data_IF_221915361950
#
_entry.id   IF_221915361950
#
_cell.length_a   1.000
_cell.length_b   1.000
_cell.length_c   1.000
_cell.angle_alpha   90.00
_cell.angle_beta   90.00
_cell.angle_gamma   90.00
#
_symmetry.space_group_name_H-M   'P 1'
#
loop_
_entity.id
_entity.type
_entity.pdbx_description
1 polymer ?
#
# COMPACT_ATOMS: atom_id res chain seq x y z
N UNK A 1 3.56 -30.32 17.23
CA UNK A 1 2.38 -29.58 17.10
C UNK A 1 2.09 -29.71 15.67
N UNK A 2 1.01 -30.12 15.21
CA UNK A 2 0.31 -30.06 13.54
C UNK A 2 0.09 -28.68 13.90
N UNK A 3 1.12 -28.40 12.17
CA UNK A 3 0.77 -27.00 11.26
C UNK A 3 0.46 -26.88 10.08
N UNK A 4 -0.59 -26.07 9.93
CA UNK A 4 -1.54 -26.18 9.01
C UNK A 4 -0.62 -26.09 7.42
N UNK A 5 0.63 -25.71 7.49
CA UNK A 5 1.59 -25.25 6.50
C UNK A 5 2.12 -26.70 6.00
N UNK A 6 2.11 -27.25 6.88
CA UNK A 6 3.02 -29.06 6.40
C UNK A 6 2.29 -29.67 5.76
N UNK A 7 0.68 -29.56 5.50
CA UNK A 7 0.00 -30.47 4.35
C UNK A 7 -0.36 -29.29 3.09
N UNK A 8 0.13 -28.58 2.93
CA UNK A 8 0.38 -27.71 1.90
C UNK A 8 1.90 -26.46 1.93
N UNK A 9 2.59 -27.37 1.57
CA UNK A 9 4.30 -26.41 1.62
C UNK A 9 3.55 -25.49 -0.03
N UNK A 10 4.68 -24.43 -0.12
CA UNK A 10 4.83 -23.88 -1.17
C UNK A 10 6.46 -24.25 -1.73
N UNK A 11 6.42 -23.94 -2.63
CA UNK A 11 7.77 -24.48 -3.48
C UNK A 11 8.40 -22.83 -3.98
N UNK A 12 9.18 -22.24 -3.30
CA UNK A 12 9.68 -21.44 -3.61
C UNK A 12 10.70 -20.96 -4.93
N UNK A 13 10.93 -22.03 -5.19
CA UNK A 13 11.61 -22.01 -7.19
C UNK A 13 10.03 -21.69 -7.83
N UNK A 14 8.97 -22.35 -7.71
CA UNK A 14 8.13 -22.38 -8.88
C UNK A 14 6.78 -21.07 -8.54
N UNK A 15 7.15 -20.16 -7.98
CA UNK A 15 6.10 -18.82 -7.37
C UNK A 15 5.13 -19.28 -6.75
N UNK A 16 5.11 -20.49 -5.63
CA UNK A 16 3.49 -21.17 -5.21
C UNK A 16 3.14 -20.41 -4.22
N UNK A 17 2.01 -20.26 -4.31
CA UNK A 17 0.74 -19.39 -2.94
C UNK A 17 0.08 -20.38 -2.81
N UNK A 18 -0.80 -19.80 -1.33
CA UNK A 18 -1.80 -20.46 -0.49
C UNK A 18 -3.54 -20.12 -0.91
N UNK A 19 -4.49 -20.53 -1.09
CA UNK A 19 -5.78 -20.16 -1.37
C UNK A 19 -6.55 -20.99 -0.08
N UNK A 20 -7.34 -20.10 0.81
CA UNK A 20 -8.19 -20.77 1.60
C UNK A 20 -9.27 -20.71 0.98
N UNK A 21 -10.29 -21.52 1.30
CA UNK A 21 -11.54 -21.79 1.02
C UNK A 21 -12.20 -22.31 2.21
N UNK A 22 -12.88 -21.91 2.33
CA UNK A 22 -14.36 -21.53 3.52
C UNK A 22 -14.97 -23.28 3.70
N UNK A 23 -15.74 -23.71 4.51
CA UNK A 23 -16.44 -24.89 4.52
C UNK A 23 -17.66 -23.84 4.82
N UNK A 24 -18.76 -24.51 4.42
CA UNK A 24 -20.01 -24.02 4.67
C UNK A 24 -20.79 -24.04 5.93
N UNK A 25 -21.28 -23.14 6.57
CA UNK A 25 -21.53 -23.70 8.40
C UNK A 25 -22.40 -24.99 8.39
N UNK A 26 -21.64 -25.57 9.08
CA UNK A 26 -22.82 -26.66 9.93
C UNK A 26 -23.39 -26.31 11.48
N UNK A 27 -23.26 -27.16 11.72
CA UNK A 27 -23.94 -27.44 13.12
C UNK A 27 -22.96 -26.97 14.23
N UNK A 28 -21.52 -26.75 13.59
CA UNK A 28 -20.63 -26.43 14.67
C UNK A 28 -20.69 -25.03 14.69
N UNK A 29 -20.00 -24.40 15.68
CA UNK A 29 -19.96 -22.67 16.07
C UNK A 29 -18.22 -22.28 15.58
N UNK A 30 -17.44 -23.29 15.09
CA UNK A 30 -16.07 -22.99 14.80
C UNK A 30 -16.43 -22.98 12.96
N UNK A 31 -15.38 -22.00 11.99
CA UNK A 31 -15.23 -21.44 10.75
C UNK A 31 -13.92 -23.05 10.63
N UNK A 32 -14.65 -23.72 9.66
CA UNK A 32 -13.69 -24.29 8.84
C UNK A 32 -13.07 -24.14 7.61
N UNK A 33 -12.19 -24.30 7.63
CA UNK A 33 -11.54 -23.70 6.24
C UNK A 33 -10.04 -25.18 5.37
N UNK A 34 -10.17 -25.57 4.10
CA UNK A 34 -9.50 -25.73 3.54
C UNK A 34 -7.88 -25.20 2.97
N UNK A 35 -6.84 -25.08 2.68
CA UNK A 35 -5.89 -24.28 2.51
C UNK A 35 -5.28 -25.22 1.36
N UNK A 36 -5.18 -24.58 -0.05
CA UNK A 36 -4.19 -25.41 -1.34
C UNK A 36 -3.25 -24.72 -1.64
N UNK A 37 -2.29 -25.13 -1.69
CA UNK A 37 -1.11 -24.63 -2.88
C UNK A 37 -1.53 -24.72 -3.72
N UNK A 38 -1.13 -23.55 -4.73
CA UNK A 38 -1.28 -23.35 -6.54
C UNK A 38 0.39 -22.48 -6.97
N UNK A 39 0.24 -22.94 -7.82
CA UNK A 39 1.18 -22.03 -8.74
C UNK A 39 0.45 -20.52 -9.29
N UNK A 40 1.23 -19.40 -9.04
CA UNK A 40 0.88 -18.06 -10.00
C UNK A 40 0.82 -18.24 -11.05
N UNK A 41 -0.13 -18.47 -11.67
CA UNK A 41 -1.07 -17.88 -13.10
C UNK A 41 -1.37 -19.23 -13.72
N UNK A 42 -1.47 -20.59 -12.41
CA UNK A 42 -1.92 -21.70 -12.50
C UNK A 42 -3.23 -21.81 -11.72
N UNK A 43 -3.73 -20.98 -10.99
CA UNK A 43 -4.75 -21.06 -9.78
C UNK A 43 -6.31 -21.15 -9.84
N UNK A 44 -6.92 -21.31 -9.82
CA UNK A 44 -8.33 -21.03 -9.86
C UNK A 44 -8.97 -19.76 -9.42
N UNK A 45 -9.61 -19.43 -10.44
CA UNK A 45 -10.09 -17.78 -9.53
C UNK A 45 -10.61 -17.36 -8.46
N UNK A 46 -9.65 -16.35 -7.97
CA UNK A 46 -9.47 -15.74 -6.20
C UNK A 46 -9.82 -14.31 -5.94
N UNK A 47 -10.11 -14.34 -4.55
CA UNK A 47 -10.58 -13.24 -4.08
C UNK A 47 -9.33 -12.96 -3.16
N UNK A 48 -8.86 -11.75 -2.97
CA UNK A 48 -7.35 -11.03 -2.23
C UNK A 48 -8.29 -10.45 -1.00
N UNK A 49 -8.17 -10.83 0.36
CA UNK A 49 -8.25 -9.68 1.42
C UNK A 49 -7.34 -8.83 1.60
N UNK A 50 -8.29 -7.42 1.92
CA UNK A 50 -7.18 -6.65 2.16
C UNK A 50 -7.99 -5.64 3.60
N UNK A 51 -6.92 -5.91 4.56
CA UNK A 51 -7.60 -5.66 6.29
C UNK A 51 -6.59 -4.62 6.91
N UNK A 52 -7.46 -4.72 8.30
CA UNK A 52 -6.44 -4.10 9.55
C UNK A 52 -6.46 -5.00 10.45
N UNK A 53 -5.43 -4.88 11.24
CA UNK A 53 -5.45 -5.73 12.29
C UNK A 53 -6.29 -5.04 13.25
N UNK A 54 -6.70 -5.77 14.23
CA UNK A 54 -8.20 -5.51 15.14
C UNK A 54 -6.87 -4.65 16.31
N UNK A 55 -7.28 -3.81 16.96
CA UNK A 55 -6.75 -2.95 18.02
C UNK A 55 -6.31 -3.74 18.87
N UNK A 56 -7.62 -4.85 19.52
CA UNK A 56 -7.49 -5.88 20.50
C UNK A 56 -6.86 -7.17 20.37
N UNK A 57 -5.97 -7.70 21.03
CA UNK A 57 -5.20 -8.81 21.31
C UNK A 57 -6.11 -9.90 20.99
N UNK A 58 -7.59 -10.43 20.87
CA UNK A 58 -8.69 -10.99 21.08
C UNK A 58 -8.75 -11.81 20.20
N UNK A 59 -8.26 -13.59 20.60
CA UNK A 59 -8.23 -14.59 19.49
C UNK A 59 -9.23 -15.62 19.65
N UNK A 60 -9.70 -16.14 18.39
CA UNK A 60 -11.00 -17.09 18.30
C UNK A 60 -9.95 -18.05 17.39
N UNK A 61 -10.32 -18.98 17.61
CA UNK A 61 -10.02 -20.04 16.80
C UNK A 61 -10.63 -20.29 15.33
N UNK A 62 -10.19 -20.94 14.66
CA UNK A 62 -10.34 -21.34 13.52
C UNK A 62 -10.09 -23.06 13.32
N UNK A 63 -10.70 -23.76 12.45
CA UNK A 63 -9.85 -24.76 11.55
C UNK A 63 -9.80 -24.61 10.79
N UNK A 64 -8.45 -24.67 10.32
CA UNK A 64 -7.58 -24.86 8.57
C UNK A 64 -7.23 -26.16 8.04
N UNK A 65 -7.36 -27.08 7.46
CA UNK A 65 -6.52 -28.70 7.31
C UNK A 65 -7.09 -29.35 8.46
N UNK A 66 -7.92 -29.27 9.20
CA UNK A 66 -8.38 -29.68 11.00
C UNK A 66 -7.15 -29.59 11.88
N UNK A 67 -6.72 -28.31 12.18
CA UNK A 67 -5.69 -27.64 12.32
C UNK A 67 -6.41 -25.99 12.72
N UNK A 68 -6.25 -26.09 14.59
CA UNK A 68 -6.66 -24.99 14.61
C UNK A 68 -5.92 -23.85 14.89
N UNK A 69 -6.22 -22.73 14.42
CA UNK A 69 -5.54 -21.70 13.97
C UNK A 69 -6.01 -20.51 14.78
N UNK A 70 -5.12 -19.67 15.44
CA UNK A 70 -5.85 -18.58 16.50
C UNK A 70 -5.63 -17.57 15.50
N UNK A 71 -6.81 -17.28 15.16
CA UNK A 71 -7.32 -15.45 14.47
C UNK A 71 -7.45 -14.61 15.44
N UNK A 72 -7.15 -13.22 14.63
CA UNK A 72 -7.59 -12.25 15.67
C UNK A 72 -9.63 -11.45 14.96
N UNK A 73 -9.70 -11.09 16.16
CA UNK A 73 -11.13 -10.94 16.25
C UNK A 73 -11.85 -10.26 14.35
N UNK A 74 -11.22 -9.15 14.08
CA UNK A 74 -11.17 -8.45 12.74
C UNK A 74 -11.28 -9.40 11.50
N UNK A 75 -10.20 -10.29 11.75
CA UNK A 75 -10.60 -11.38 10.81
C UNK A 75 -11.81 -12.75 10.69
N UNK A 76 -11.89 -13.11 12.53
CA UNK A 76 -12.88 -13.68 12.23
C UNK A 76 -14.18 -13.39 11.80
N UNK A 77 -14.18 -12.00 12.11
CA UNK A 77 -15.61 -10.87 12.01
C UNK A 77 -15.51 -11.03 10.46
N UNK A 78 -14.71 -10.77 9.76
CA UNK A 78 -14.99 -11.16 7.93
C UNK A 78 -15.00 -12.21 7.66
N UNK A 79 -14.35 -13.63 7.84
CA UNK A 79 -14.78 -15.10 7.42
C UNK A 79 -16.28 -15.28 8.06
N UNK A 80 -16.67 -14.70 9.18
CA UNK A 80 -18.29 -14.81 9.40
C UNK A 80 -18.86 -14.08 8.57
N UNK A 81 -18.94 -12.87 8.31
CA UNK A 81 -19.75 -12.38 7.19
C UNK A 81 -19.74 -12.71 6.05
N UNK A 82 -18.46 -13.35 5.46
CA UNK A 82 -18.32 -14.03 4.26
C UNK A 82 -19.33 -15.45 4.16
N UNK A 83 -19.57 -16.11 5.76
CA UNK A 83 -19.85 -17.33 5.34
C UNK A 83 -21.29 -17.22 5.14
N UNK A 84 -21.99 -15.84 6.16
CA UNK A 84 -23.39 -14.77 5.99
C UNK A 84 -23.68 -15.05 4.69
N UNK A 85 -22.95 -14.20 3.91
CA UNK A 85 -23.34 -14.15 2.45
C UNK A 85 -22.91 -15.13 1.29
N UNK A 86 -23.00 -16.70 1.89
CA UNK A 86 -23.17 -17.43 1.35
C UNK A 86 -21.67 -17.52 0.60
N UNK A 87 -20.49 -16.61 0.72
CA UNK A 87 -18.87 -16.59 -0.13
C UNK A 87 -18.21 -17.44 0.92
N UNK A 88 -17.50 -18.23 -0.08
CA UNK A 88 -16.90 -19.34 0.25
C UNK A 88 -15.22 -19.40 -0.06
N UNK A 89 -15.39 -18.83 -0.77
CA UNK A 89 -13.62 -18.23 -1.81
C UNK A 89 -13.53 -19.13 -2.89
N UNK A 90 -12.64 -19.23 -3.48
CA UNK A 90 -10.89 -19.06 -2.64
C UNK A 90 -10.63 -17.71 -2.60
N UNK A 91 -9.92 -18.00 -1.30
CA UNK A 91 -9.23 -16.29 -0.93
C UNK A 91 -7.82 -16.17 -0.61
N UNK A 92 -7.41 -15.28 -0.84
CA UNK A 92 -6.14 -14.51 -0.28
C UNK A 92 -5.75 -14.06 0.39
N UNK A 93 -5.45 -14.80 1.77
CA UNK A 93 -5.48 -13.81 3.16
C UNK A 93 -3.76 -13.82 3.71
N UNK A 94 -3.15 -13.06 3.40
CA UNK A 94 -2.20 -12.47 4.18
C UNK A 94 -1.33 -13.55 5.66
N UNK A 95 -1.93 -13.07 6.48
CA UNK A 95 -1.99 -14.04 7.49
C UNK A 95 -2.28 -15.12 7.75
N UNK A 96 -2.82 -15.66 6.70
CA UNK A 96 -3.16 -17.19 7.24
C UNK A 96 -2.58 -18.43 5.79
N UNK A 97 -2.51 -17.65 4.45
CA UNK A 97 -2.30 -18.21 3.36
C UNK A 97 -0.29 -18.39 3.21
N UNK A 98 0.36 -16.93 4.16
CA UNK A 98 1.63 -17.09 4.13
C UNK A 98 2.25 -17.35 5.84
N UNK A 99 2.91 -18.46 5.58
CA UNK A 99 3.53 -18.80 7.02
C UNK A 99 4.47 -17.81 7.86
N UNK A 100 4.43 -16.51 8.39
CA UNK A 100 4.56 -15.43 8.72
C UNK A 100 5.95 -15.81 9.64
N UNK A 101 6.20 -16.77 10.46
CA UNK A 101 7.36 -16.70 11.26
C UNK A 101 8.27 -17.63 10.50
N UNK A 102 8.11 -18.15 9.12
CA UNK A 102 9.62 -18.78 8.47
C UNK A 102 9.73 -17.10 7.31
N UNK A 103 10.70 -16.78 7.81
CA UNK A 103 11.73 -15.72 6.80
C UNK A 103 11.65 -15.62 5.49
N UNK A 104 11.95 -16.67 4.94
CA UNK A 104 12.18 -17.03 3.62
C UNK A 104 11.11 -17.35 2.80
N UNK A 105 10.08 -17.91 3.37
CA UNK A 105 8.89 -17.98 2.93
C UNK A 105 7.97 -16.78 2.75
N UNK A 106 8.31 -15.88 4.10
CA UNK A 106 7.52 -14.23 3.70
C UNK A 106 8.17 -13.15 3.21
N UNK A 107 9.52 -13.38 2.82
CA UNK A 107 10.05 -12.99 1.57
C UNK A 107 9.69 -12.91 0.42
N UNK A 108 9.55 -14.48 0.07
CA UNK A 108 9.08 -14.79 -1.00
C UNK A 108 7.60 -14.10 -1.40
N UNK A 109 7.16 -14.52 -0.85
CA UNK A 109 5.82 -14.19 -0.60
C UNK A 109 5.42 -12.88 -0.86
N UNK A 110 6.00 -11.58 -0.06
CA UNK A 110 5.86 -10.61 -0.39
C UNK A 110 6.81 -9.86 -1.63
N UNK A 111 7.65 -10.62 -2.26
CA UNK A 111 7.66 -10.49 -3.29
C UNK A 111 6.75 -10.57 -4.62
N UNK A 112 5.94 -11.47 -4.29
CA UNK A 112 5.04 -11.50 -5.23
C UNK A 112 3.60 -10.98 -5.04
N UNK A 113 3.31 -10.22 -3.94
CA UNK A 113 2.17 -9.63 -3.14
C UNK A 113 1.42 -8.84 -4.67
N UNK A 114 2.33 -7.92 -5.26
CA UNK A 114 1.56 -7.10 -6.51
C UNK A 114 1.03 -7.58 -7.63
N UNK A 115 1.87 -9.47 -8.09
CA UNK A 115 1.01 -10.39 -8.45
C UNK A 115 -0.06 -11.03 -8.08
N UNK A 116 0.13 -10.72 -6.87
CA UNK A 116 -1.14 -11.96 -6.28
C UNK A 116 -2.51 -10.77 -6.10
N UNK A 117 -2.14 -9.46 -5.76
CA UNK A 117 -3.28 -8.82 -5.64
C UNK A 117 -3.87 -8.37 -7.43
N UNK A 118 -2.28 -8.16 -8.50
CA UNK A 118 -3.29 -8.10 -9.66
C UNK A 118 -4.26 -9.04 -10.20
N UNK A 119 -3.68 -9.84 -9.57
CA UNK A 119 -4.10 -11.03 -10.70
C UNK A 119 -4.98 -11.64 -9.93
N UNK A 120 -5.65 -11.23 -8.75
CA UNK A 120 -7.04 -11.63 -7.80
C UNK A 120 -8.39 -10.91 -8.68
N UNK A 121 -9.60 -12.08 -9.05
CA UNK A 121 -10.64 -11.28 -9.66
C UNK A 121 -11.44 -10.22 -8.66
N UNK A 122 -11.04 -10.41 -7.70
CA UNK A 122 -11.55 -9.20 -6.61
C UNK A 122 -10.77 -9.10 -5.50
N UNK A 123 -10.31 -7.76 -5.18
CA UNK A 123 -9.81 -7.34 -3.82
C UNK A 123 -11.06 -7.23 -3.55
N UNK A 124 -11.02 -7.74 -1.89
CA UNK A 124 -12.27 -7.17 -1.21
C UNK A 124 -11.57 -6.21 -0.08
N UNK A 125 -11.89 -5.47 0.13
CA UNK A 125 -11.15 -4.10 1.66
C UNK A 125 -12.80 -4.59 2.68
N UNK A 126 -11.84 -4.62 4.06
CA UNK A 126 -12.64 -4.97 5.47
C UNK A 126 -12.12 -4.00 5.90
N UNK A 127 -13.61 -2.87 6.16
CA UNK A 127 -13.34 -1.77 7.13
C UNK A 127 -13.73 -2.32 8.27
N UNK A 128 -14.07 -3.63 9.03
CA UNK A 128 -14.23 -3.97 10.40
C UNK A 128 -15.94 -3.60 10.26
N UNK A 129 -16.49 -4.61 11.18
CA UNK A 129 -17.76 -4.27 11.71
C UNK A 129 -18.30 -3.14 11.63
N UNK A 130 -19.76 -2.66 11.35
CA UNK A 130 -20.52 -1.49 11.52
C UNK A 130 -20.21 -0.56 13.09
N UNK A 131 -19.61 0.42 12.38
CA UNK A 131 -19.31 1.95 13.87
C UNK A 131 -19.08 3.05 13.33
N UNK A 132 -19.12 4.04 14.13
CA UNK A 132 -19.15 5.35 14.09
C UNK A 132 -19.83 5.75 12.67
N UNK A 133 -21.56 5.69 12.80
CA UNK A 133 -22.50 6.10 11.78
C UNK A 133 -21.64 5.08 10.33
N UNK A 134 -20.90 3.93 10.28
CA UNK A 134 -20.80 3.57 8.61
C UNK A 134 -21.49 3.35 7.66
N UNK A 135 -22.95 2.47 8.20
CA UNK A 135 -23.58 1.92 7.84
C UNK A 135 -24.68 2.75 6.84
N UNK A 136 -24.89 4.29 7.90
CA UNK A 136 -24.95 5.59 7.35
C UNK A 136 -24.61 6.01 6.08
N UNK A 137 -22.68 5.65 5.89
CA UNK A 137 -22.04 6.17 5.26
C UNK A 137 -22.35 5.34 3.68
N UNK A 138 -22.39 3.93 3.95
CA UNK A 138 -22.18 3.37 3.08
C UNK A 138 -23.87 3.33 2.37
N UNK A 139 -24.39 3.37 2.88
CA UNK A 139 -25.88 3.66 2.57
C UNK A 139 -26.11 5.00 1.80
N UNK A 140 -25.21 5.97 2.11
CA UNK A 140 -24.80 7.44 1.54
C UNK A 140 -24.29 7.24 -0.16
N UNK A 141 -23.13 6.60 0.04
CA UNK A 141 -22.44 6.20 -0.86
C UNK A 141 -22.84 5.66 -2.16
N UNK A 142 -23.95 4.87 -1.65
CA UNK A 142 -24.52 3.70 -2.33
C UNK A 142 -25.68 4.82 -3.40
N UNK A 143 -26.50 4.74 -2.46
CA UNK A 143 -27.68 5.78 -2.76
C UNK A 143 -27.29 6.76 -3.64
N UNK A 144 -26.10 7.44 -3.60
CA UNK A 144 -25.53 8.63 -3.94
C UNK A 144 -25.45 8.30 -5.90
N UNK A 145 -26.03 8.94 -6.48
CA UNK A 145 -26.43 9.44 -7.72
C UNK A 145 -25.43 10.99 -8.47
N UNK A 146 -24.13 10.19 -8.77
CA UNK A 146 -23.67 11.27 -9.19
C UNK A 146 -23.98 11.45 -10.74
N UNK A 147 -23.91 12.79 -10.69
CA UNK A 147 -24.36 13.07 -12.83
C UNK A 147 -22.70 13.17 -12.92
N UNK A 148 -22.74 12.81 -14.51
CA UNK A 148 -21.55 12.75 -14.93
C UNK A 148 -20.97 14.10 -15.18
N UNK A 149 -19.18 14.28 -14.95
CA UNK A 149 -18.79 15.07 -15.12
C UNK A 149 -19.18 16.08 -16.70
N UNK A 150 -19.36 15.00 -17.76
CA UNK A 150 -19.92 15.40 -19.10
C UNK A 150 -20.72 15.70 -18.82
N UNK A 151 -21.39 16.06 -17.76
CA UNK A 151 -23.12 16.49 -17.76
C UNK A 151 -22.67 18.19 -16.95
N UNK A 152 -21.86 18.25 -16.30
CA UNK A 152 -20.88 19.18 -15.84
C UNK A 152 -19.91 20.47 -16.46
N UNK A 153 -19.71 19.90 -17.85
CA UNK A 153 -18.96 20.74 -18.78
C UNK A 153 -20.02 21.18 -19.73
N UNK A 154 -21.31 21.16 -19.33
CA UNK A 154 -22.62 21.94 -20.43
C UNK A 154 -23.12 22.92 -19.34
N UNK A 155 -23.06 22.90 -18.18
CA UNK A 155 -23.89 23.86 -17.73
C UNK A 155 -22.48 25.34 -17.84
N UNK A 156 -22.41 25.85 -18.16
CA UNK A 156 -21.95 27.26 -18.64
C UNK A 156 -20.82 27.73 -19.46
N UNK A 157 -21.03 28.08 -20.84
CA UNK A 157 -20.10 29.32 -21.33
C UNK A 157 -21.16 29.48 -22.71
N UNK A 158 -21.91 30.90 -22.06
CA UNK A 158 -23.31 31.39 -23.35
C UNK A 158 -22.66 32.86 -23.01
N UNK A 159 -21.70 33.38 -24.12
CA UNK A 159 -20.93 34.74 -24.75
C UNK A 159 -22.54 35.53 -24.90
N UNK A 160 -23.32 36.20 -23.64
CA UNK A 160 -24.36 37.42 -24.58
C UNK A 160 -23.54 38.22 -25.74
N UNK A 161 -24.54 38.89 -26.69
CA UNK A 161 -24.28 39.80 -27.24
C UNK A 161 -23.21 41.03 -27.28
N UNK A 162 -22.76 41.19 -25.99
CA UNK A 162 -21.83 42.35 -25.47
C UNK A 162 -20.34 41.51 -24.91
N UNK A 163 -19.96 40.04 -25.28
CA UNK A 163 -18.78 39.11 -24.99
C UNK A 163 -18.71 39.17 -23.10
N UNK A 164 -19.27 39.42 -22.42
CA UNK A 164 -19.31 39.20 -20.95
C UNK A 164 -19.89 38.00 -21.03
N UNK A 165 -18.72 36.95 -20.28
CA UNK A 165 -19.62 35.68 -19.70
C UNK A 165 -20.45 35.81 -18.23
N UNK A 166 -21.70 35.16 -18.91
CA UNK A 166 -22.52 35.33 -17.68
C UNK A 166 -23.08 33.87 -17.11
N UNK A 167 -22.58 34.12 -15.75
CA UNK A 167 -23.28 32.70 -14.87
C UNK A 167 -24.67 32.76 -14.82
N UNK A 168 -25.51 31.86 -15.75
CA UNK A 168 -26.52 31.36 -15.09
C UNK A 168 -26.94 30.68 -14.07
N UNK A 169 -27.90 30.93 -12.68
CA UNK A 169 -27.64 30.38 -11.74
C UNK A 169 -28.80 29.20 -12.00
N UNK A 170 -28.64 27.84 -11.87
CA UNK A 170 -29.18 26.88 -11.99
C UNK A 170 -28.98 25.30 -11.32
N UNK A 171 -29.27 25.72 -9.88
CA UNK A 171 -29.48 24.85 -8.65
C UNK A 171 -30.59 23.66 -9.01
N UNK A 172 -30.42 22.75 -10.12
CA UNK A 172 -31.19 21.54 -10.03
C UNK A 172 -30.24 20.41 -10.22
N UNK A 173 -30.15 19.63 -8.81
CA UNK A 173 -29.04 18.48 -9.20
C UNK A 173 -27.85 17.96 -7.88
N UNK A 174 -27.63 19.34 -7.58
CA UNK A 174 -26.25 18.77 -6.36
C UNK A 174 -27.19 18.47 -5.01
N UNK A 175 -27.44 17.38 -4.89
CA UNK A 175 -28.01 16.85 -3.81
C UNK A 175 -26.55 17.04 -2.89
N UNK A 176 -26.55 17.97 -1.94
CA UNK A 176 -25.47 18.29 -1.14
C UNK A 176 -26.26 17.25 0.36
N UNK A 177 -25.07 16.62 0.69
CA UNK A 177 -25.55 15.76 1.73
C UNK A 177 -25.96 16.16 2.98
N UNK A 178 -26.34 16.19 3.99
CA UNK A 178 -26.73 17.00 5.65
C UNK A 178 -25.53 16.79 6.02
N UNK A 179 -25.64 17.69 7.24
CA UNK A 179 -24.14 17.35 7.76
C UNK A 179 -23.70 15.84 8.92
N UNK A 180 -24.97 14.90 8.91
CA UNK A 180 -24.78 13.70 9.67
C UNK A 180 -24.17 13.03 9.02
N UNK A 181 -24.53 12.70 7.04
CA UNK A 181 -24.00 12.01 5.91
C UNK A 181 -22.89 12.28 5.91
N UNK A 182 -22.43 13.58 5.60
CA UNK A 182 -20.89 13.87 5.34
C UNK A 182 -20.15 14.05 6.66
N UNK A 183 -20.60 14.18 7.74
CA UNK A 183 -19.87 13.23 8.83
C UNK A 183 -19.63 11.72 9.20
N UNK A 184 -20.32 10.73 8.58
CA UNK A 184 -20.87 9.43 8.58
C UNK A 184 -19.67 9.15 7.30
N UNK A 185 -19.20 9.78 6.03
CA UNK A 185 -18.65 9.46 4.98
C UNK A 185 -17.24 9.92 5.60
N UNK A 186 -17.14 11.20 6.07
CA UNK A 186 -15.83 11.67 6.74
C UNK A 186 -15.04 10.62 7.65
N UNK A 187 -15.75 9.63 8.45
CA UNK A 187 -15.45 8.96 9.41
C UNK A 187 -14.92 7.81 9.01
N UNK A 188 -15.69 6.91 7.91
CA UNK A 188 -15.19 5.84 6.55
C UNK A 188 -13.89 6.06 6.17
N UNK A 189 -13.67 7.65 5.78
CA UNK A 189 -12.74 7.71 4.99
C UNK A 189 -11.59 7.60 5.88
N UNK A 190 -11.74 7.81 7.20
CA UNK A 190 -10.65 8.18 8.86
C UNK A 190 -10.45 6.66 8.99
N UNK A 191 -11.50 5.89 8.78
CA UNK A 191 -10.84 4.54 9.30
C UNK A 191 -9.73 4.38 9.53
N UNK A 192 -9.01 3.18 10.39
CA UNK A 192 -7.48 3.38 11.12
C UNK A 192 -6.94 1.61 9.39
N UNK A 193 -8.03 1.22 8.71
CA UNK A 193 -7.98 0.69 7.46
C UNK A 193 -6.58 1.62 6.69
N UNK A 194 -7.29 2.65 6.69
CA UNK A 194 -6.80 3.43 5.48
C UNK A 194 -5.11 4.01 6.29
N UNK A 195 -5.19 3.93 7.22
CA UNK A 195 -3.59 4.19 7.70
C UNK A 195 -2.72 3.84 7.51
N UNK A 196 -3.00 1.99 6.98
CA UNK A 196 -2.32 0.89 6.85
C UNK A 196 -1.33 0.97 5.68
N UNK A 197 0.08 0.59 5.77
CA UNK A 197 1.18 1.05 4.56
C UNK A 197 1.34 -0.10 3.54
N UNK A 198 0.61 -1.26 3.93
CA UNK A 198 0.27 -2.41 2.93
C UNK A 198 -0.27 -2.10 1.88
N UNK A 199 -1.63 -1.54 2.78
CA UNK A 199 -3.08 -2.08 2.11
C UNK A 199 -2.44 -0.72 0.94
N UNK A 200 -1.76 -0.42 0.58
CA UNK A 200 -1.44 1.07 -0.52
C UNK A 200 -1.19 0.17 -2.00
N UNK A 201 -0.31 -0.28 -1.79
CA UNK A 201 -0.11 -1.85 -2.73
C UNK A 201 -1.33 -2.86 -3.68
N UNK A 202 -1.92 -3.48 -2.24
CA UNK A 202 -3.39 -4.22 -2.66
C UNK A 202 -4.31 -3.34 -2.86
N UNK A 203 -4.23 -1.97 -2.65
CA UNK A 203 -5.58 -1.69 -3.63
C UNK A 203 -5.10 -1.04 -4.75
N UNK A 204 -3.72 -0.12 -5.22
CA UNK A 204 -3.37 0.15 -6.18
C UNK A 204 -3.23 -0.99 -7.12
N UNK A 205 -2.82 -2.01 -7.42
CA UNK A 205 -2.40 -3.36 -8.24
C UNK A 205 -4.09 -4.24 -8.14
N UNK A 206 -4.97 -4.12 -7.81
CA UNK A 206 -5.51 -4.62 -7.92
C UNK A 206 -6.61 -4.01 -9.18
N UNK A 207 -7.15 -5.49 -10.19
CA UNK A 207 -8.30 -5.06 -11.21
C UNK A 207 -9.44 -4.60 -11.17
N UNK A 208 -9.89 -4.72 -9.67
CA UNK A 208 -11.53 -4.88 -9.00
C UNK A 208 -11.39 -5.08 -7.61
N UNK A 209 -12.37 -3.74 -6.96
CA UNK A 209 -12.16 -3.85 -5.65
C UNK A 209 -13.72 -3.88 -5.18
N UNK A 210 -13.85 -3.94 -3.83
CA UNK A 210 -14.93 -4.23 -2.92
C UNK A 210 -14.73 -3.33 -1.75
N UNK A 211 -15.79 -2.22 -1.07
CA UNK A 211 -15.24 -2.33 0.10
C UNK A 211 -16.41 -3.10 0.89
N UNK A 212 -16.18 -3.40 2.05
CA UNK A 212 -17.09 -4.25 3.23
C UNK A 212 -17.00 -3.29 4.40
N UNK A 213 -17.98 -2.60 4.59
CA UNK A 213 -17.80 -2.55 5.94
C UNK A 213 -19.08 -3.33 6.88
N UNK A 214 -19.23 -4.13 7.69
CA UNK A 214 -20.11 -4.91 8.09
C UNK A 214 -20.57 -5.43 7.31
N UNK A 215 -22.07 -5.13 7.00
CA UNK A 215 -22.86 -6.41 6.29
C UNK A 215 -23.27 -5.50 5.22
N UNK A 216 -22.67 -4.04 5.20
CA UNK A 216 -22.47 -3.10 3.68
C UNK A 216 -21.62 -3.57 2.37
N UNK A 217 -22.10 -3.45 1.65
CA UNK A 217 -20.88 -3.59 0.44
C UNK A 217 -20.82 -2.34 -0.55
N UNK A 218 -19.47 -2.00 -0.72
CA UNK A 218 -19.70 -0.27 -1.67
C UNK A 218 -18.84 -0.95 -2.73
N UNK A 219 -19.20 -0.71 -4.36
CA UNK A 219 -18.75 -0.98 -5.46
C UNK A 219 -17.80 0.49 -5.51
N UNK A 220 -16.31 -0.08 -5.88
CA UNK A 220 -15.20 1.01 -5.63
C UNK A 220 -15.40 2.00 -6.46
N UNK A 221 -16.11 1.95 -7.78
CA UNK A 221 -16.52 3.23 -8.48
C UNK A 221 -17.38 4.55 -7.57
N UNK A 222 -18.00 3.95 -6.58
CA UNK A 222 -18.50 4.93 -5.84
C UNK A 222 -17.58 5.48 -4.51
N UNK A 223 -16.49 4.85 -4.79
CA UNK A 223 -15.37 5.98 -3.89
C UNK A 223 -14.72 6.69 -4.81
N UNK A 224 -14.75 6.71 -6.27
CA UNK A 224 -13.73 7.10 -7.02
C UNK A 224 -14.59 8.29 -7.50
N UNK A 225 -16.14 8.30 -7.52
CA UNK A 225 -17.00 9.40 -8.02
C UNK A 225 -16.53 10.65 -6.69
N UNK A 226 -16.78 9.86 -5.37
CA UNK A 226 -16.59 10.72 -4.19
C UNK A 226 -15.14 11.58 -4.21
N UNK A 227 -14.11 11.03 -4.19
CA UNK A 227 -13.03 11.57 -4.83
C UNK A 227 -12.86 12.91 -6.01
N UNK A 228 -13.10 12.55 -7.19
CA UNK A 228 -13.48 13.58 -7.93
C UNK A 228 -14.66 14.61 -7.59
N UNK A 229 -16.16 14.36 -6.99
CA UNK A 229 -16.88 15.01 -6.25
C UNK A 229 -16.08 16.24 -5.41
N UNK A 230 -15.73 15.62 -4.48
CA UNK A 230 -14.44 16.52 -3.30
C UNK A 230 -13.54 17.57 -4.29
N UNK A 231 -12.82 16.83 -5.11
CA UNK A 231 -12.00 17.62 -5.88
C UNK A 231 -12.53 18.84 -6.82
N UNK A 232 -13.65 18.54 -7.47
CA UNK A 232 -14.60 19.88 -8.22
C UNK A 232 -15.09 20.96 -7.21
N UNK A 233 -15.67 20.45 -6.03
CA UNK A 233 -16.22 20.96 -4.98
C UNK A 233 -14.57 22.52 -4.45
N UNK A 234 -13.62 21.45 -4.25
CA UNK A 234 -12.96 22.30 -3.44
C UNK A 234 -12.66 23.42 -4.97
N UNK A 235 -11.76 23.42 -6.10
CA UNK A 235 -11.64 23.63 -7.04
C UNK A 235 -12.64 24.74 -8.00
N UNK A 236 -13.53 24.32 -7.73
CA UNK A 236 -14.80 25.20 -8.80
C UNK A 236 -15.63 26.17 -7.46
N UNK A 237 -15.59 25.32 -6.72
CA UNK A 237 -17.56 26.06 -5.82
C UNK A 237 -16.66 26.49 -4.09
N UNK A 238 -15.62 26.91 -4.01
CA UNK A 238 -15.22 27.90 -2.83
C UNK A 238 -15.87 27.95 -1.91
N UNK A 239 -16.97 29.06 -1.98
CA UNK A 239 -17.85 28.91 -1.52
C UNK A 239 -18.62 27.89 -1.09
N UNK A 240 -18.80 26.72 -1.46
CA UNK A 240 -18.75 24.98 -0.91
C UNK A 240 -18.26 24.84 -0.34
N UNK A 241 -16.77 24.85 -0.36
CA UNK A 241 -16.14 24.52 0.20
C UNK A 241 -15.70 24.48 1.44
N UNK A 242 -17.00 24.11 2.52
CA UNK A 242 -16.79 23.44 3.77
C UNK A 242 -15.38 23.06 4.38
N UNK A 243 -15.01 23.61 5.86
CA UNK A 243 -13.84 22.05 6.01
C UNK A 243 -14.10 20.70 6.06
N UNK A 244 -15.45 20.48 5.65
CA UNK A 244 -15.14 18.95 6.10
C UNK A 244 -15.16 18.47 4.72
N UNK A 245 -15.29 19.31 3.39
CA UNK A 245 -15.24 18.43 1.83
C UNK A 245 -13.47 18.60 1.72
N UNK A 246 -12.68 19.67 2.08
CA UNK A 246 -11.10 19.62 2.16
C UNK A 246 -10.89 18.07 2.90
N UNK A 247 -11.64 17.99 4.72
CA UNK A 247 -11.35 16.90 5.01
C UNK A 247 -11.29 15.39 4.56
N UNK A 248 -12.53 15.21 3.94
CA UNK A 248 -12.77 13.98 2.66
C UNK A 248 -11.62 14.18 2.31
N UNK A 249 -11.21 15.22 1.39
CA UNK A 249 -10.65 14.89 0.02
C UNK A 249 -9.06 15.00 0.65
N UNK A 250 -8.55 15.15 2.02
CA UNK A 250 -6.89 15.39 2.53
C UNK A 250 -7.00 14.25 3.72
N UNK A 251 -8.24 13.16 3.37
CA UNK A 251 -8.02 11.61 4.45
C UNK A 251 -6.97 11.01 3.23
N UNK A 252 -6.74 9.95 4.27
CA UNK A 252 -5.49 8.73 3.88
C UNK A 252 -6.89 8.01 2.90
N UNK A 253 -7.28 7.70 2.84
CA UNK A 253 -8.47 7.04 2.04
C UNK A 253 -8.12 7.59 0.53
N UNK A 254 -8.89 9.07 0.31
CA UNK A 254 -8.71 9.66 -1.08
C UNK A 254 -7.01 9.46 -1.47
N UNK A 255 -6.39 9.75 -0.65
CA UNK A 255 -4.85 9.88 -1.13
C UNK A 255 -4.22 8.42 -1.76
N UNK A 256 -4.94 7.52 -1.61
CA UNK A 256 -5.05 5.85 -2.12
C UNK A 256 -5.70 5.93 -3.62
N UNK A 257 -7.14 6.77 -3.68
CA UNK A 257 -8.19 6.60 -4.31
C UNK A 257 -6.92 7.25 -5.61
N UNK A 258 -6.75 8.38 -5.23
CA UNK A 258 -5.14 9.92 -6.11
C UNK A 258 -4.49 8.68 -6.49
N UNK A 259 -4.08 7.64 -6.00
CA UNK A 259 -2.80 7.33 -6.53
C UNK A 259 -3.11 6.34 -7.29
N UNK A 260 -4.27 5.49 -6.92
CA UNK A 260 -4.71 4.09 -7.59
C UNK A 260 -5.21 4.45 -9.11
N UNK A 261 -5.88 5.88 -9.24
CA UNK A 261 -6.67 6.66 -10.26
C UNK A 261 -4.96 7.34 -11.71
N UNK A 262 -4.28 7.56 -10.83
CA UNK A 262 -3.07 7.79 -11.58
C UNK A 262 -2.42 6.94 -12.24
N UNK A 263 -2.08 5.96 -11.37
CA UNK A 263 -1.88 4.39 -11.84
C UNK A 263 -2.29 3.56 -12.79
N UNK A 264 -3.69 3.73 -12.86
CA UNK A 264 -4.75 3.58 -13.64
C UNK A 264 -4.61 3.84 -15.36
N UNK A 265 -4.94 5.16 -15.35
CA UNK A 265 -4.81 5.98 -16.13
C UNK A 265 -3.67 5.99 -17.08
N UNK A 266 -2.07 5.53 -16.18
CA UNK A 266 -1.36 5.26 -17.31
C UNK A 266 -0.88 4.14 -17.75
N UNK A 267 -1.59 2.84 -17.02
CA UNK A 267 -1.54 1.17 -17.51
C UNK A 267 -2.11 1.37 -18.89
N UNK A 268 -3.47 2.20 -19.40
CA UNK A 268 -4.51 2.26 -19.93
C UNK A 268 -3.64 3.14 -21.21
N UNK A 269 -2.60 3.60 -21.17
CA UNK A 269 -1.76 4.27 -22.38
C UNK A 269 -1.08 3.27 -23.10
N UNK A 270 -1.03 2.45 -24.05
CA UNK A 270 -0.44 1.05 -24.48
C UNK A 270 0.75 1.32 -24.63
N UNK A 271 1.65 0.45 -23.99
CA UNK A 271 2.35 -0.06 -23.59
C UNK A 271 2.95 -1.55 -23.10
N UNK A 272 2.76 -2.49 -23.26
CA UNK A 272 3.04 -3.26 -22.42
C UNK A 272 4.74 -2.86 -21.33
N UNK A 273 4.71 -2.83 -20.04
CA UNK A 273 5.87 -2.83 -19.49
C UNK A 273 7.23 -1.58 -19.24
N UNK A 274 6.20 -0.30 -19.04
CA UNK A 274 6.80 0.74 -18.53
C UNK A 274 6.28 0.85 -16.97
N UNK A 275 7.48 0.53 -15.83
CA UNK A 275 7.80 1.11 -14.57
C UNK A 275 6.65 1.71 -14.59
N UNK A 276 5.81 2.23 -13.68
CA UNK A 276 5.40 3.77 -12.76
C UNK A 276 5.49 4.64 -13.08
N UNK A 277 5.24 6.20 -13.52
CA UNK A 277 6.66 6.98 -13.53
C UNK A 277 6.24 7.62 -12.08
N UNK A 278 5.85 7.02 -10.90
CA UNK A 278 5.66 7.49 -9.24
C UNK A 278 7.13 7.55 -9.07
N UNK A 279 7.43 8.54 -8.67
CA UNK A 279 8.88 8.20 -7.74
C UNK A 279 8.64 7.71 -6.54
N UNK A 280 9.58 7.06 -6.10
CA UNK A 280 9.63 6.47 -4.59
C UNK A 280 9.68 7.01 -3.45
N UNK A 281 10.45 8.19 -3.37
CA UNK A 281 10.16 9.41 -2.89
C UNK A 281 8.96 10.11 -2.44
N UNK A 282 7.84 10.26 -3.87
CA UNK A 282 7.02 11.02 -3.49
C UNK A 282 6.05 10.01 -3.05
N UNK A 283 6.25 8.80 -3.09
CA UNK A 283 4.74 8.15 -2.38
C UNK A 283 5.18 7.83 -1.19
N UNK A 284 6.79 7.35 -0.31
CA UNK A 284 7.26 7.94 0.95
C UNK A 284 6.99 8.89 1.21
N UNK A 285 7.01 10.06 0.86
CA UNK A 285 6.51 11.74 1.29
C UNK A 285 4.60 11.61 1.43
N UNK A 286 4.21 10.77 0.60
CA UNK A 286 2.87 10.87 0.26
C UNK A 286 2.05 10.13 1.61
N UNK A 287 2.46 9.19 2.36
CA UNK A 287 2.70 7.77 2.95
C UNK A 287 3.42 7.98 4.29
N UNK A 288 4.23 8.85 4.54
CA UNK A 288 4.80 8.62 5.50
C UNK A 288 4.07 8.66 6.85
N UNK A 289 3.10 8.85 7.04
CA UNK A 289 1.80 9.04 7.88
C UNK A 289 1.24 7.40 8.70
N UNK A 290 1.19 6.80 7.82
CA UNK A 290 0.97 5.62 7.54
C UNK A 290 1.49 4.38 8.61
N UNK A 291 0.69 3.49 9.04
CA UNK A 291 1.28 2.93 10.17
C UNK A 291 1.87 1.22 9.91
N UNK A 292 2.67 0.83 10.33
CA UNK A 292 3.73 -0.04 9.81
C UNK A 292 4.27 -0.73 11.21
N UNK A 293 4.28 -1.86 11.61
CA UNK A 293 4.68 -2.29 12.74
C UNK A 293 6.16 -2.53 11.90
N UNK A 294 6.99 -3.14 11.28
CA UNK A 294 8.03 -2.82 10.71
C UNK A 294 8.48 -1.67 9.67
N UNK A 295 9.44 -1.01 10.16
CA UNK A 295 9.68 0.52 9.41
C UNK A 295 10.33 0.05 8.39
N UNK A 296 11.16 -0.54 7.80
CA UNK A 296 11.07 -1.25 5.83
C UNK A 296 9.82 -1.59 5.53
N UNK A 297 9.13 -1.54 5.89
CA UNK A 297 6.99 -1.56 5.28
C UNK A 297 6.78 -0.28 4.73
N UNK A 298 7.93 0.68 5.17
CA UNK A 298 7.21 2.09 4.63
C UNK A 298 7.81 2.07 3.17
N UNK A 299 9.12 1.25 2.79
CA UNK A 299 9.78 0.81 1.41
C UNK A 299 8.87 -0.02 1.08
N UNK A 300 8.85 -1.27 1.64
CA UNK A 300 8.38 -2.09 0.72
C UNK A 300 7.26 -2.49 0.35
N UNK A 301 6.28 -1.50 1.04
CA UNK A 301 4.71 -1.26 0.40
C UNK A 301 4.94 -0.74 -0.74
N UNK A 302 5.50 -0.13 -1.07
CA UNK A 302 5.12 0.90 -2.67
C UNK A 302 6.23 0.82 -3.21
N UNK A 303 7.08 -0.15 -3.40
CA UNK A 303 8.46 -0.58 -4.40
C UNK A 303 7.36 -0.99 -5.52
N UNK A 304 6.39 -1.78 -5.42
CA UNK A 304 5.73 -2.29 -6.54
C UNK A 304 5.08 -1.23 -7.57
N UNK A 305 4.38 -0.31 -6.61
CA UNK A 305 3.85 1.07 -7.33
C UNK A 305 5.07 2.03 -7.98
N UNK A 306 6.22 1.91 -7.57
CA UNK A 306 7.67 3.10 -7.35
C UNK A 306 7.69 2.69 -9.04
N UNK A 307 8.13 4.28 -9.69
CA UNK A 307 9.19 3.87 -10.88
C UNK A 307 10.57 2.86 -10.34
N UNK A 308 10.82 2.30 -11.41
CA UNK A 308 12.35 1.18 -11.35
C UNK A 308 12.37 0.76 -10.16
N UNK A 309 10.73 0.36 -9.28
CA UNK A 309 10.89 0.00 -7.45
C UNK A 309 11.16 -1.59 -7.79
N UNK A 310 10.72 -1.86 -8.99
CA UNK A 310 11.43 -3.54 -8.78
C UNK A 310 12.93 -3.83 -9.02
N UNK A 311 13.69 -2.74 -8.70
CA UNK A 311 15.28 -2.95 -8.70
C UNK A 311 15.49 -3.29 -7.18
N UNK A 312 14.38 -2.72 -6.34
CA UNK A 312 14.54 -2.61 -5.02
C UNK A 312 14.02 -3.79 -4.34
N UNK A 313 15.15 -5.05 -4.09
CA UNK A 313 14.66 -6.31 -3.47
C UNK A 313 14.16 -6.17 -2.04
N UNK A 314 12.93 -6.79 -1.37
CA UNK A 314 12.63 -7.15 -0.42
C UNK A 314 13.66 -8.20 -0.21
N UNK A 315 13.53 -7.92 0.74
CA UNK A 315 14.62 -8.52 2.16
C UNK A 315 14.26 -8.21 3.69
N UNK A 316 13.75 -9.15 4.81
CA UNK A 316 13.36 -8.88 5.95
C UNK A 316 14.82 -9.04 6.67
N UNK A 317 16.28 -9.38 6.03
CA UNK A 317 17.18 -9.79 6.42
C UNK A 317 18.22 -8.76 7.02
N UNK A 318 18.10 -7.56 5.66
CA UNK A 318 18.43 -6.14 5.82
C UNK A 318 17.86 -5.09 7.26
N UNK A 319 19.04 -4.09 7.85
CA UNK A 319 18.94 -3.39 8.23
C UNK A 319 17.95 -2.42 7.93
N UNK A 320 17.34 -1.45 8.73
CA UNK A 320 16.49 -0.46 8.20
C UNK A 320 18.03 0.41 7.60
N UNK A 321 18.76 0.41 7.62
CA UNK A 321 19.88 1.44 7.34
C UNK A 321 20.16 0.81 5.96
N UNK A 322 20.55 -0.61 5.80
CA UNK A 322 20.85 -1.15 4.48
C UNK A 322 19.82 -0.84 3.42
N UNK A 323 18.36 -0.89 3.96
CA UNK A 323 17.20 -0.44 2.73
C UNK A 323 16.78 1.15 2.51
N UNK A 324 17.62 1.65 3.60
CA UNK A 324 17.84 3.26 3.34
C UNK A 324 18.89 3.66 2.19
N UNK A 325 20.00 2.75 1.95
CA UNK A 325 21.24 3.06 1.14
C UNK A 325 20.48 2.32 -0.19
N UNK A 326 20.15 1.51 0.03
CA UNK A 326 19.42 0.40 -1.42
C UNK A 326 18.83 1.44 -1.73
N UNK A 327 18.06 2.61 -1.90
CA UNK A 327 16.58 3.46 -1.89
C UNK A 327 17.73 4.75 -2.73
N UNK A 328 18.36 4.97 -1.48
CA UNK A 328 19.55 6.09 -1.63
C UNK A 328 20.38 5.67 -3.16
N UNK A 329 20.84 5.03 -2.76
CA UNK A 329 21.90 4.64 -4.23
C UNK A 329 21.12 4.43 -5.92
N UNK A 330 19.75 3.77 -5.44
CA UNK A 330 18.73 3.42 -6.65
C UNK A 330 17.81 5.24 -7.11
N UNK A 331 18.02 6.02 -6.26
CA UNK A 331 18.23 7.19 -6.68
C UNK A 331 19.10 8.03 -6.94
N UNK A 332 19.91 7.99 -7.09
CA UNK A 332 21.43 8.63 -6.85
C UNK A 332 21.73 8.06 -8.80
N UNK A 333 21.25 6.85 -8.83
CA UNK A 333 21.25 6.05 -10.51
C UNK A 333 20.55 6.60 -11.10
N UNK A 334 19.47 6.63 -11.01
CA UNK A 334 18.47 6.92 -11.77
C UNK A 334 17.89 8.27 -12.75
N UNK A 335 18.32 9.34 -11.57
CA UNK A 335 18.97 10.80 -11.73
C UNK A 335 19.81 10.97 -13.45
N UNK A 336 19.37 11.37 -14.18
CA UNK A 336 19.88 11.36 -15.20
C UNK A 336 21.27 13.29 -15.82
N UNK A 337 21.73 13.39 -17.06
CA UNK A 337 23.36 13.74 -16.68
C UNK A 337 23.39 15.61 -16.38
N UNK A 338 22.56 15.77 -15.86
CA UNK A 338 23.00 17.16 -15.59
C UNK A 338 23.33 17.90 -14.02
N UNK A 339 24.19 18.19 -13.78
CA UNK A 339 25.23 18.47 -12.50
C UNK A 339 25.05 19.14 -10.97
N UNK A 340 24.22 20.36 -11.51
CA UNK A 340 24.01 20.93 -10.31
C UNK A 340 22.86 21.06 -9.44
N UNK A 341 21.63 20.79 -9.98
CA UNK A 341 20.38 20.63 -9.41
C UNK A 341 20.17 19.10 -8.68
N UNK A 342 21.53 18.51 -8.79
CA UNK A 342 21.18 17.05 -8.06
C UNK A 342 21.79 16.54 -6.29
N UNK A 343 22.79 17.88 -6.10
CA UNK A 343 23.36 17.74 -4.84
C UNK A 343 22.06 17.65 -3.64
N UNK A 344 21.69 18.76 -4.06
CA UNK A 344 20.74 19.48 -3.15
C UNK A 344 19.08 18.48 -3.31
N UNK A 345 18.80 17.82 -4.50
CA UNK A 345 17.78 16.53 -4.48
C UNK A 345 18.15 15.23 -3.83
N UNK A 346 19.26 14.77 -4.31
CA UNK A 346 19.75 14.06 -3.28
C UNK A 346 20.07 14.07 -1.93
N UNK A 347 20.49 15.66 -1.33
CA UNK A 347 20.70 15.41 0.44
C UNK A 347 18.98 15.33 0.93
N UNK A 348 17.69 15.91 0.10
CA UNK A 348 16.62 16.29 0.58
C UNK A 348 16.11 15.05 0.78
N UNK A 349 16.66 13.69 -0.51
CA UNK A 349 16.40 12.19 -0.54
C UNK A 349 16.93 11.48 0.81
N UNK A 350 17.95 12.49 1.24
CA UNK A 350 18.79 11.16 2.11
C UNK A 350 17.53 11.93 3.48
N UNK A 351 17.52 13.41 3.04
CA UNK A 351 16.81 13.22 4.62
C UNK A 351 15.11 12.89 5.03
N UNK A 352 14.78 12.79 3.88
CA UNK A 352 13.59 12.06 3.79
C UNK A 352 13.79 10.70 4.15
N UNK A 353 14.46 10.27 3.49
CA UNK A 353 14.89 8.63 3.95
C UNK A 353 15.19 8.25 5.55
N UNK A 354 16.06 9.36 6.13
CA UNK A 354 16.04 9.74 7.37
C UNK A 354 15.05 9.46 8.60
N UNK A 355 14.13 10.25 8.15
CA UNK A 355 12.49 10.61 8.70
C UNK A 355 11.60 9.91 8.50
N UNK A 356 11.89 8.84 7.20
CA UNK A 356 10.92 7.69 6.86
C UNK A 356 11.27 6.44 7.72
N UNK A 357 12.48 6.38 7.96
CA UNK A 357 13.28 5.27 8.41
C UNK A 357 13.43 5.31 9.48
N UNK A 358 13.44 6.42 10.36
CA UNK A 358 13.96 6.65 11.91
C UNK A 358 15.13 5.80 11.83
N UNK A 359 15.97 6.36 10.68
CA UNK A 359 17.15 6.09 10.93
C UNK A 359 18.35 7.00 10.75
N UNK A 360 19.30 7.36 11.67
CA UNK A 360 20.64 8.46 11.28
C UNK A 360 20.98 8.74 10.35
N UNK A 361 21.04 9.61 9.56
CA UNK A 361 21.70 9.78 8.27
C UNK A 361 22.01 11.49 8.32
N UNK A 362 22.92 11.20 9.19
CA UNK A 362 23.24 13.07 9.01
C UNK A 362 23.82 13.58 7.56
N UNK A 363 23.62 14.90 7.09
CA UNK A 363 23.57 15.69 5.92
C UNK A 363 25.57 15.43 5.33
N UNK A 364 26.72 15.01 6.38
CA UNK A 364 28.17 14.40 5.93
C UNK A 364 27.60 13.08 5.43
N UNK A 365 27.34 12.18 6.09
CA UNK A 365 27.06 11.12 5.81
C UNK A 365 26.01 11.38 4.37
N UNK A 366 25.29 11.53 4.44
CA UNK A 366 24.38 11.77 2.68
C UNK A 366 25.64 12.18 1.74
N UNK A 367 26.42 13.81 2.32
CA UNK A 367 27.01 14.34 0.94
C UNK A 367 28.16 12.92 0.69
N UNK A 368 29.28 11.98 1.68
CA UNK A 368 30.14 11.09 1.64
C UNK A 368 29.18 10.09 0.72
N UNK A 369 28.14 9.39 0.66
CA UNK A 369 27.28 8.91 -0.12
C UNK A 369 27.22 9.36 -1.93
N UNK A 370 26.82 10.94 -1.82
CA UNK A 370 26.72 11.16 -2.93
C UNK A 370 28.35 11.35 -3.74
N UNK A 371 29.04 11.60 -3.03
CA UNK A 371 30.26 11.85 -3.81
C UNK A 371 30.72 10.22 -4.11
N UNK A 372 30.52 9.18 -3.48
CA UNK A 372 30.93 7.66 -3.56
C UNK A 372 29.79 7.27 -4.68
N UNK A 373 28.87 7.09 -5.11
CA UNK A 373 27.99 6.97 -6.57
C UNK A 373 28.23 7.78 -7.36
N UNK A 374 28.97 8.96 -7.38
CA UNK A 374 29.69 9.84 -8.36
C UNK A 374 30.77 9.72 -8.90
N UNK A 375 31.46 8.48 -8.28
CA UNK A 375 33.01 8.78 -8.39
C UNK A 375 33.83 9.46 -8.26
N UNK A 376 33.18 10.62 -7.49
CA UNK A 376 33.86 11.79 -6.80
C UNK A 376 35.05 11.65 -5.70
N UNK A 377 35.37 10.36 -5.43
CA UNK A 377 36.14 10.29 -4.08
C UNK A 377 37.84 11.16 -3.79
N UNK A 378 38.43 11.51 -5.25
CA UNK A 378 39.54 12.04 -5.18
C UNK A 378 39.07 13.62 -4.84
N UNK A 379 37.83 14.49 -4.96
CA UNK A 379 38.02 15.92 -4.37
C UNK A 379 37.53 15.62 -3.24
N UNK A 380 36.94 15.30 -2.25
CA UNK A 380 36.48 15.34 -0.59
C UNK A 380 37.50 15.14 0.13
N UNK A 381 38.82 15.06 -0.49
CA UNK A 381 39.87 14.85 0.09
C UNK A 381 40.14 16.14 0.78
N UNK A 382 39.53 16.88 1.00
CA UNK A 382 39.61 18.05 2.00
C UNK A 382 40.02 17.82 3.34
N UNK A 383 40.49 17.95 4.10
CA UNK A 383 41.02 17.75 5.60
C UNK A 383 39.91 17.28 6.69
N UNK A 384 38.77 17.71 6.63
CA UNK A 384 37.73 17.73 7.24
C UNK A 384 37.23 15.92 7.23
N UNK A 385 36.99 15.59 6.67
CA UNK A 385 37.06 14.05 6.32
C UNK A 385 37.38 12.74 6.72
N UNK A 386 39.05 12.78 6.95
CA UNK A 386 40.20 12.04 7.14
C UNK A 386 39.56 10.82 8.25
N UNK A 387 38.97 11.37 9.49
CA UNK A 387 39.10 10.61 11.06
C UNK A 387 38.14 10.12 10.71
N UNK A 388 36.58 9.99 9.78
CA UNK A 388 35.72 9.20 9.60
C UNK A 388 36.07 7.80 8.72
N UNK A 389 36.94 8.09 7.74
CA UNK A 389 37.65 6.67 6.92
C UNK A 389 38.96 6.14 8.08
N UNK A 390 39.60 6.84 8.61
CA UNK A 390 40.15 5.75 9.88
C UNK A 390 39.51 5.18 10.76
N UNK A 391 37.88 5.41 11.34
CA UNK A 391 37.12 4.92 11.81
C UNK A 391 36.22 3.43 11.00
N UNK A 392 35.74 3.80 9.85
CA UNK A 392 35.48 3.05 9.54
C UNK A 392 36.16 2.04 8.76
N UNK A 393 37.82 2.26 8.62
CA UNK A 393 38.63 1.12 8.09
C UNK A 393 39.13 0.85 9.62
N UNK A 394 39.15 1.05 10.89
CA UNK A 394 39.12 0.62 11.88
C UNK A 394 38.42 -0.84 12.01
N UNK A 395 37.02 -0.42 12.11
CA UNK A 395 35.35 -1.46 11.88
C UNK A 395 35.99 -2.15 11.29
N UNK A 396 36.26 -2.16 9.94
CA UNK A 396 36.54 -2.95 9.20
C UNK A 396 37.92 -4.46 9.37
N UNK A 397 38.36 -3.78 9.93
CA UNK A 397 39.82 -4.74 10.11
C UNK A 397 39.59 -5.89 11.20
N UNK A 398 38.59 -5.36 12.14
CA UNK A 398 38.18 -6.28 13.03
C UNK A 398 37.39 -7.70 12.27
N UNK A 399 36.86 -7.47 11.34
CA UNK A 399 36.29 -8.83 10.87
C UNK A 399 36.52 -9.11 9.45
N UNK A 400 38.05 -8.37 9.59
CA UNK A 400 38.86 -9.22 8.24
C UNK A 400 40.42 -9.83 8.64
N UNK A 401 40.16 -10.64 9.92
CA UNK A 401 41.74 -11.13 10.45
C UNK A 401 41.48 -12.69 9.59
N UNK A 402 42.20 -13.20 8.26
CA UNK A 402 42.63 -15.02 8.13
C UNK A 402 43.44 -15.43 9.10
N UNK A 403 43.13 -15.90 9.92
CA UNK A 403 44.19 -17.05 10.45
C UNK A 403 43.60 -17.43 11.88
N UNK A 404 42.94 -18.86 11.13
CA UNK A 404 43.56 -20.04 11.43
C UNK A 404 43.06 -21.32 10.90
N UNK A 405 44.04 -21.50 9.41
CA UNK A 405 43.92 -23.04 8.90
C UNK A 405 45.61 -22.94 8.97
N UNK A 406 45.39 -24.14 10.20
CA UNK A 406 46.93 -25.01 10.06
C UNK A 406 46.68 -26.46 9.51
N UNK A 407 46.89 -26.73 8.46
CA UNK A 407 47.99 -27.96 8.36
C UNK A 407 47.42 -29.31 8.95
N UNK A 408 46.81 -30.03 8.48
CA UNK A 408 47.12 -31.74 8.60
C UNK A 408 47.36 -32.24 7.41
N UNK A 409 48.56 -32.77 7.90
CA UNK A 409 49.35 -33.82 6.36
C UNK A 409 50.71 -34.36 6.77
N UNK A 410 50.17 -35.53 7.86
CA UNK A 410 50.82 -37.03 7.48
C UNK A 410 50.57 -37.44 8.25
#
# INVERSE_FOLDING_TARGET
MDDPYTSCPVDRKSREFRLLQLQPKNNEDIIKCNMQTYRLGYSPPYKALSYTWGANATYTNIEINRVKVPVRENLWDFLHQQLLHGNYGPFWIDALCIQQSEVHERNHQVRMMDYIYRDAVLVLIWLGKESDDSDLAMRTLVSWEWCNPSTVRLMFACKNKSGKTLLMRGTKGVTTWNSKEVLSVLSLCKRRYWSRMWIIQEVVHAERVEIHCGSEILEWYKFEQLYYYVSIISRYYKEMDTPFYNAVRSSPAMSIVKTRASHAAKVSDQYVGRPSDIAIDSLMETYNAHECEDIRDKVYAVVGIAKYGSTIVVDYRKSAKDVLLDIFYHASTEMSWEARWREDELVRIGQLLERVLEVPFPETEIRFHIARSHGLTAYLVGNEYRDFFRSADSARKEFDSPASYIAVDN
#
